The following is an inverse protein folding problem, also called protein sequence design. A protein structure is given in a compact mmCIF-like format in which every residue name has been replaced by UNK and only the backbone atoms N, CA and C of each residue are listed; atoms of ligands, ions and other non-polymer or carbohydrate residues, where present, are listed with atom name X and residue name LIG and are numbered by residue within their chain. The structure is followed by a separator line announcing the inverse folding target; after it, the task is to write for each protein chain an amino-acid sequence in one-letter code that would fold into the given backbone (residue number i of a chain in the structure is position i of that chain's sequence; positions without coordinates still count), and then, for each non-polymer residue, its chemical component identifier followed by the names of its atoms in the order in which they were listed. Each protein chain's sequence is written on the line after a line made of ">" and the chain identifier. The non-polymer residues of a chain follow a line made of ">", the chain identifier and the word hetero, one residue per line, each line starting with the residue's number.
data_IF_083268806224
#
_entry.id   IF_083268806224
#
_cell.length_a   1.000
_cell.length_b   1.000
_cell.length_c   1.000
_cell.angle_alpha   90.00
_cell.angle_beta   90.00
_cell.angle_gamma   90.00
#
_symmetry.space_group_name_H-M   'P 1'
#
loop_
_entity.id
_entity.type
_entity.pdbx_description
1 polymer ?
#
# COMPACT_ATOMS: atom_id res chain seq x y z
N UNK A 1 5.47 -0.29 -6.18
CA UNK A 1 4.01 -0.14 -6.41
C UNK A 1 3.60 0.48 -7.50
N UNK A 2 2.87 -0.48 -8.21
CA UNK A 2 1.69 0.08 -9.07
C UNK A 2 0.46 0.64 -8.72
N UNK A 3 -0.03 1.43 -9.12
CA UNK A 3 -0.96 1.93 -9.26
C UNK A 3 -2.27 1.20 -9.85
N UNK A 4 -3.91 0.63 -9.00
CA UNK A 4 -4.23 -0.33 -9.63
C UNK A 4 -5.21 0.55 -11.02
N UNK A 5 -5.01 1.66 -10.89
CA UNK A 5 -5.79 2.37 -11.81
C UNK A 5 -5.21 3.30 -12.73
N UNK A 6 -3.90 3.68 -12.65
CA UNK A 6 -3.22 3.87 -13.93
C UNK A 6 -2.07 3.49 -14.39
N UNK A 7 -1.68 2.84 -13.43
CA UNK A 7 -0.24 1.87 -13.92
C UNK A 7 1.07 2.44 -13.53
N UNK A 8 1.11 3.72 -13.37
CA UNK A 8 2.23 4.68 -12.74
C UNK A 8 2.98 3.69 -11.22
N UNK A 9 4.44 3.81 -11.53
CA UNK A 9 4.69 3.62 -10.74
C UNK A 9 4.42 4.46 -9.16
N UNK A 10 4.19 4.33 -7.80
CA UNK A 10 3.85 4.54 -6.74
C UNK A 10 4.70 4.18 -5.86
N UNK A 11 4.97 5.17 -4.58
CA UNK A 11 5.67 4.99 -2.98
C UNK A 11 4.46 5.02 -2.74
N UNK A 12 4.50 4.15 -1.32
CA UNK A 12 3.86 3.48 -0.05
C UNK A 12 4.41 3.92 1.34
N UNK A 13 4.29 4.29 2.20
CA UNK A 13 5.02 4.06 3.39
C UNK A 13 3.89 3.48 4.48
N UNK A 14 5.44 2.51 5.04
CA UNK A 14 4.66 1.60 6.21
C UNK A 14 4.99 2.10 7.44
N UNK A 15 4.67 2.37 8.21
CA UNK A 15 4.66 2.75 9.74
C UNK A 15 5.30 1.34 10.87
N UNK A 16 6.40 1.39 11.09
CA UNK A 16 6.70 -0.41 11.54
C UNK A 16 6.49 0.15 13.00
N UNK A 17 6.10 1.24 13.97
CA UNK A 17 5.16 1.52 15.13
C UNK A 17 3.73 0.85 14.84
N UNK A 18 3.14 0.49 13.88
CA UNK A 18 1.99 0.58 13.27
C UNK A 18 1.38 -0.73 13.40
N UNK A 19 2.21 -1.72 13.97
CA UNK A 19 1.83 -2.79 14.06
C UNK A 19 2.13 -3.68 12.77
N UNK A 20 1.51 -5.43 12.93
CA UNK A 20 1.95 -6.36 12.07
C UNK A 20 0.95 -6.01 11.33
N UNK A 21 -0.18 -5.82 11.39
CA UNK A 21 -1.35 -5.25 9.73
C UNK A 21 -1.37 -3.96 10.29
N UNK A 22 -1.56 -3.60 8.65
CA UNK A 22 -1.94 -1.88 8.52
C UNK A 22 -2.74 -1.84 7.55
N UNK A 23 -4.17 -1.60 7.41
CA UNK A 23 -4.65 -0.97 6.19
C UNK A 23 -5.39 0.13 6.49
N UNK A 24 -4.78 1.22 5.30
CA UNK A 24 -4.90 2.56 5.05
C UNK A 24 -5.31 2.74 3.59
N UNK A 25 -6.19 4.34 3.17
CA UNK A 25 -5.83 4.59 2.23
C UNK A 25 -5.69 6.04 1.93
N UNK A 26 -4.86 5.66 0.52
CA UNK A 26 -3.86 6.99 0.13
C UNK A 26 -4.71 7.59 -1.61
N UNK A 27 -4.32 8.80 -1.42
CA UNK A 27 -4.75 9.19 -3.08
C UNK A 27 -3.48 8.77 -3.95
N UNK A 28 -3.86 8.53 -5.26
CA UNK A 28 -2.68 8.23 -6.06
C UNK A 28 -1.90 9.59 -6.57
N UNK A 29 -0.74 9.74 -6.84
CA UNK A 29 0.21 11.02 -6.55
C UNK A 29 0.21 11.63 -8.44
N UNK A 30 -0.87 10.64 -9.23
CA UNK A 30 -0.79 11.19 -10.89
C UNK A 30 -2.43 10.72 -10.63
N UNK A 31 -2.88 9.93 -10.61
CA UNK A 31 -4.29 10.11 -11.40
C UNK A 31 -5.61 10.37 -10.09
N UNK A 32 -5.21 10.86 -8.83
CA UNK A 32 -5.60 11.37 -7.53
C UNK A 32 -6.74 10.81 -7.49
N UNK A 33 -6.82 8.99 -7.28
CA UNK A 33 -7.81 8.45 -6.82
C UNK A 33 -7.12 7.19 -5.54
N UNK A 34 -8.40 6.85 -5.41
CA UNK A 34 -8.36 6.78 -3.54
C UNK A 34 -7.73 4.66 -3.92
N UNK A 35 -6.45 4.76 -3.35
CA UNK A 35 -6.39 3.78 -2.96
C UNK A 35 -6.10 2.98 -2.05
N UNK A 36 -6.37 1.29 -1.86
CA UNK A 36 -6.74 0.56 -0.77
C UNK A 36 -5.19 0.08 -0.59
N UNK A 37 -4.59 0.31 0.81
CA UNK A 37 -3.19 -0.17 1.01
C UNK A 37 -3.70 -1.21 2.00
N UNK A 38 -2.87 -2.42 1.69
CA UNK A 38 -2.39 -3.34 3.17
C UNK A 38 -1.41 -3.57 3.52
N UNK A 39 -0.77 -3.36 4.66
CA UNK A 39 0.28 -4.10 5.10
C UNK A 39 0.43 -5.22 5.96
N UNK A 40 1.17 -6.16 5.61
CA UNK A 40 1.27 -7.02 6.65
C UNK A 40 2.55 -7.71 6.66
N UNK A 41 3.42 -7.87 7.92
CA UNK A 41 4.23 -8.23 8.48
C UNK A 41 5.07 -9.73 8.16
N UNK A 42 5.58 -10.19 7.46
CA UNK A 42 6.22 -11.36 7.20
C UNK A 42 7.34 -11.82 8.12
N UNK A 43 7.16 -12.41 9.24
CA UNK A 43 8.21 -13.40 9.42
C UNK A 43 9.47 -14.26 8.88
N UNK A 44 8.61 -14.73 7.93
CA UNK A 44 9.58 -15.33 7.11
C UNK A 44 10.24 -14.65 5.88
N UNK A 45 10.10 -13.24 5.39
CA UNK A 45 10.40 -12.82 5.06
C UNK A 45 11.84 -11.18 6.13
N UNK A 46 11.46 -11.03 7.04
CA UNK A 46 11.36 -10.25 8.20
C UNK A 46 11.39 -9.40 7.56
N UNK A 47 10.02 -9.04 7.00
CA UNK A 47 9.87 -7.24 6.10
C UNK A 47 8.53 -7.37 5.66
N UNK A 48 8.18 -6.45 5.86
CA UNK A 48 6.07 -5.88 5.42
C UNK A 48 6.34 -6.34 3.66
N UNK A 49 4.91 -6.85 3.94
CA UNK A 49 3.90 -7.63 2.68
C UNK A 49 3.59 -6.13 2.17
N UNK A 50 3.39 -5.52 1.00
CA UNK A 50 2.66 -4.56 0.78
C UNK A 50 1.43 -4.52 -0.22
N UNK A 51 0.06 -4.48 -0.33
CA UNK A 51 -0.99 -4.42 -1.09
C UNK A 51 -1.63 -3.51 -1.76
N UNK A 52 -1.59 -2.91 -2.71
CA UNK A 52 -2.62 -1.57 -3.43
C UNK A 52 -3.34 -2.42 -4.60
N UNK A 53 -4.59 -1.59 -3.76
CA UNK A 53 -6.56 -2.62 -4.48
C UNK A 53 -7.13 -1.04 -5.11
N UNK A 54 -7.85 -1.17 -5.93
CA UNK A 54 -8.67 -0.48 -6.34
C UNK A 54 -9.38 -0.38 -5.17
N UNK A 55 -10.02 1.16 -4.88
CA UNK A 55 -11.23 1.59 -3.78
C UNK A 55 -12.47 0.99 -4.29
N UNK A 56 -12.77 1.04 -5.70
CA UNK A 56 -13.99 2.13 -6.73
C UNK A 56 -14.36 0.37 -7.18
#
# INVERSE_FOLDING_TARGET
>A
MICPYCGEAIDSYVDPGGGEQQEYIEDCAVCCRPIRFRARWRDDLEAYELEASAED
#
